data_IF_749357434265
#
_entry.id   IF_749357434265
#
_cell.length_a   1.000
_cell.length_b   1.000
_cell.length_c   1.000
_cell.angle_alpha   90.00
_cell.angle_beta   90.00
_cell.angle_gamma   90.00
#
_symmetry.space_group_name_H-M   'P 1'
#
loop_
_entity.id
_entity.type
_entity.pdbx_description
1 polymer ?
#
# COMPACT_ATOMS: atom_id res chain seq x y z
N UNK A 1 -1.28 -9.71 -6.56
CA UNK A 1 0.13 -8.49 -6.47
C UNK A 1 1.18 -7.74 -7.40
N UNK A 2 1.32 -6.49 -7.38
CA UNK A 2 2.22 -6.08 -8.29
C UNK A 2 3.39 -5.36 -7.53
N UNK A 3 4.23 -5.64 -8.52
CA UNK A 3 5.21 -5.50 -7.59
C UNK A 3 6.42 -4.67 -8.48
N UNK A 4 6.98 -3.41 -8.12
CA UNK A 4 7.88 -2.30 -9.21
C UNK A 4 9.29 -2.71 -8.29
N UNK A 5 10.41 -2.68 -9.36
CA UNK A 5 12.17 -2.91 -8.48
C UNK A 5 12.75 -2.37 -9.91
N UNK A 6 13.40 -1.67 -9.22
CA UNK A 6 14.76 -0.80 -10.45
C UNK A 6 15.21 -1.72 -10.68
N UNK A 7 15.58 -2.20 -12.34
CA UNK A 7 16.20 -3.57 -12.73
C UNK A 7 16.22 -2.85 -14.40
N UNK A 8 16.92 -4.26 -15.29
CA UNK A 8 16.79 -4.40 -16.24
C UNK A 8 15.35 -4.34 -16.86
N UNK A 9 15.09 -3.77 -17.94
CA UNK A 9 13.44 -3.62 -18.22
C UNK A 9 12.84 -4.94 -18.90
N UNK A 10 11.93 -5.57 -17.81
CA UNK A 10 11.70 -6.87 -18.21
C UNK A 10 10.20 -7.22 -17.17
N UNK A 11 9.46 -7.94 -17.23
CA UNK A 11 8.27 -8.44 -16.37
C UNK A 11 8.39 -9.82 -16.15
N UNK A 12 7.97 -10.23 -15.30
CA UNK A 12 7.68 -11.21 -14.44
C UNK A 12 6.18 -11.56 -14.19
N UNK A 13 5.45 -12.48 -14.70
CA UNK A 13 4.36 -12.78 -14.19
C UNK A 13 4.42 -14.15 -13.63
N UNK A 14 3.88 -13.99 -12.46
CA UNK A 14 3.11 -15.56 -11.67
C UNK A 14 1.84 -15.46 -11.48
N UNK A 15 1.82 -17.25 -12.16
CA UNK A 15 0.56 -17.72 -12.40
C UNK A 15 -0.14 -18.64 -11.28
N UNK A 16 -1.61 -19.23 -10.89
CA UNK A 16 -1.85 -19.81 -9.65
C UNK A 16 -0.83 -20.84 -9.65
N UNK A 17 -0.75 -21.76 -11.37
CA UNK A 17 0.11 -23.01 -10.71
C UNK A 17 1.91 -22.76 -10.15
N UNK A 18 1.78 -21.86 -9.73
CA UNK A 18 3.82 -21.23 -9.26
C UNK A 18 4.60 -21.32 -10.67
N UNK A 19 3.99 -21.23 -11.69
CA UNK A 19 5.02 -20.95 -12.94
C UNK A 19 5.02 -19.74 -12.92
N UNK A 20 6.46 -18.90 -13.60
CA UNK A 20 6.41 -17.88 -14.00
C UNK A 20 7.13 -17.98 -14.97
N UNK A 21 6.70 -16.88 -16.02
CA UNK A 21 7.04 -16.38 -17.35
C UNK A 21 7.17 -14.69 -17.47
N UNK A 22 8.65 -14.75 -18.28
CA UNK A 22 9.56 -13.72 -17.66
C UNK A 22 9.79 -13.24 -19.48
N UNK A 23 9.04 -12.02 -19.50
CA UNK A 23 9.53 -11.35 -20.95
C UNK A 23 9.73 -10.02 -20.64
N UNK A 24 11.05 -9.85 -21.98
CA UNK A 24 11.23 -8.67 -21.74
C UNK A 24 11.12 -7.61 -22.42
N UNK A 25 11.66 -6.21 -21.98
CA UNK A 25 11.11 -5.16 -22.13
C UNK A 25 10.13 -3.99 -21.70
N UNK A 26 9.74 -3.01 -21.89
CA UNK A 26 9.07 -2.47 -21.09
C UNK A 26 7.40 -2.65 -21.73
N UNK A 27 6.37 -3.34 -20.62
CA UNK A 27 5.35 -3.55 -21.34
C UNK A 27 4.10 -2.29 -20.70
N UNK A 28 3.16 -1.76 -21.68
CA UNK A 28 1.94 -1.47 -20.64
C UNK A 28 0.67 -1.96 -19.80
N UNK A 29 0.15 -1.43 -19.29
CA UNK A 29 -0.53 -2.51 -18.58
C UNK A 29 -1.85 -2.90 -19.42
N UNK A 30 -2.21 -2.33 -20.27
CA UNK A 30 -2.82 -3.08 -21.55
C UNK A 30 -2.16 -4.29 -21.95
N UNK A 31 -0.65 -4.19 -22.41
CA UNK A 31 -0.46 -5.36 -22.83
C UNK A 31 -0.06 -6.35 -21.66
N UNK A 32 0.04 -6.15 -20.44
CA UNK A 32 0.06 -7.12 -19.16
C UNK A 32 -1.28 -7.89 -19.31
N UNK A 33 -2.05 -7.00 -19.26
CA UNK A 33 -3.59 -7.41 -19.31
C UNK A 33 -4.44 -8.71 -20.47
N UNK A 34 -3.72 -7.85 -21.61
CA UNK A 34 -4.12 -9.10 -22.62
C UNK A 34 -3.14 -10.41 -22.29
N UNK A 35 -1.97 -10.52 -22.09
CA UNK A 35 -1.31 -11.67 -21.66
C UNK A 35 -1.31 -12.18 -20.34
N UNK A 36 -2.19 -11.75 -19.40
CA UNK A 36 -3.00 -12.14 -18.03
C UNK A 36 -4.50 -12.70 -18.91
N UNK A 37 -5.02 -12.49 -19.71
CA UNK A 37 -6.36 -12.90 -20.03
C UNK A 37 -6.44 -14.38 -21.10
N UNK A 38 -5.10 -14.85 -21.00
CA UNK A 38 -5.28 -16.19 -21.46
C UNK A 38 -5.01 -17.25 -20.52
N UNK A 39 -5.90 -17.85 -19.63
CA UNK A 39 -5.85 -19.30 -19.66
C UNK A 39 -5.42 -19.43 -17.95
N UNK A 40 -4.32 -19.12 -17.61
CA UNK A 40 -4.02 -18.96 -15.99
C UNK A 40 -4.10 -17.73 -15.00
N UNK A 41 -4.92 -18.14 -14.04
CA UNK A 41 -5.11 -16.83 -13.32
C UNK A 41 -4.34 -16.32 -12.69
N UNK A 42 -3.42 -14.87 -13.24
CA UNK A 42 -2.51 -14.55 -12.71
C UNK A 42 -2.41 -14.13 -11.35
N UNK A 43 -1.75 -14.35 -10.36
CA UNK A 43 -1.78 -13.93 -8.79
C UNK A 43 -0.30 -12.79 -8.67
N UNK A 44 0.63 -12.67 -9.75
CA UNK A 44 1.63 -12.02 -9.05
C UNK A 44 2.30 -10.96 -10.87
N UNK A 45 2.46 -9.38 -10.53
CA UNK A 45 3.14 -9.39 -11.38
C UNK A 45 4.39 -8.42 -11.11
N UNK A 46 5.64 -8.94 -11.39
CA UNK A 46 6.64 -7.95 -10.95
C UNK A 46 7.37 -7.93 -12.52
N UNK A 47 7.14 -6.11 -12.16
CA UNK A 47 7.68 -5.35 -13.17
C UNK A 47 9.48 -4.80 -13.00
N UNK A 48 10.09 -4.86 -13.36
CA UNK A 48 11.63 -4.54 -13.87
C UNK A 48 11.42 -2.52 -14.62
N UNK A 49 11.79 -2.11 -13.57
CA UNK A 49 12.26 -1.00 -14.61
C UNK A 49 13.50 -0.39 -14.53
N UNK A 50 14.33 0.08 -15.52
CA UNK A 50 15.22 1.03 -15.47
C UNK A 50 15.15 2.32 -14.87
N UNK A 51 13.83 3.04 -15.56
CA UNK A 51 13.65 4.51 -15.36
C UNK A 51 12.63 4.73 -14.33
N UNK A 52 12.50 3.37 -13.20
CA UNK A 52 11.72 3.64 -11.97
C UNK A 52 12.39 4.94 -11.48
N UNK A 53 11.36 5.63 -10.88
CA UNK A 53 11.83 6.80 -9.68
C UNK A 53 11.91 5.56 -8.52
N UNK A 54 12.27 5.03 -8.57
CA UNK A 54 12.31 4.03 -7.38
C UNK A 54 14.24 3.90 -7.11
N UNK A 55 14.52 3.45 -5.86
CA UNK A 55 16.05 3.32 -5.77
C UNK A 55 16.60 2.04 -6.27
N UNK A 56 17.60 1.73 -6.22
CA UNK A 56 18.35 0.36 -6.15
C UNK A 56 18.00 -0.43 -4.88
N UNK A 57 17.42 -1.97 -4.79
CA UNK A 57 17.45 -2.51 -3.61
C UNK A 57 16.26 -2.08 -2.94
N UNK A 58 15.19 -1.07 -3.15
CA UNK A 58 13.93 -0.83 -3.02
C UNK A 58 12.61 -1.50 -4.14
N UNK A 59 11.90 -2.27 -3.47
CA UNK A 59 10.27 -2.97 -4.28
C UNK A 59 9.27 -2.04 -3.35
N UNK A 60 8.41 -1.53 -4.09
CA UNK A 60 6.96 -1.13 -4.24
C UNK A 60 6.28 -2.44 -4.25
N UNK A 61 5.27 -2.88 -3.71
CA UNK A 61 4.49 -3.66 -3.82
C UNK A 61 2.43 -3.16 -3.78
N UNK A 62 2.27 -3.14 -4.93
CA UNK A 62 0.43 -3.12 -4.55
C UNK A 62 -0.35 -3.88 -4.50
N UNK A 63 -1.16 -4.44 -3.25
CA UNK A 63 -2.02 -5.85 -3.27
C UNK A 63 -3.08 -5.06 -3.79
N UNK A 64 -3.64 -6.30 -4.42
CA UNK A 64 -4.96 -6.40 -4.58
C UNK A 64 -6.01 -5.83 -3.16
N UNK A 65 -7.14 -5.20 -3.17
CA UNK A 65 -7.71 -4.89 -2.13
C UNK A 65 -7.51 -6.10 -0.99
N UNK A 66 -7.64 -5.98 0.14
CA UNK A 66 -7.70 -7.26 1.34
C UNK A 66 -9.17 -7.26 1.48
N UNK A 67 -10.20 -6.51 0.71
CA UNK A 67 -11.39 -6.80 0.86
C UNK A 67 -11.98 -7.80 -0.65
N UNK A 68 -10.96 -8.58 -0.86
CA UNK A 68 -10.86 -9.36 -1.89
C UNK A 68 -11.24 -10.78 -1.02
N UNK A 69 -12.82 -11.33 -1.33
CA UNK A 69 -13.17 -12.42 -0.93
C UNK A 69 -12.51 -13.65 -1.64
N UNK A 70 -10.98 -13.69 -2.26
CA UNK A 70 -10.64 -14.46 -2.79
C UNK A 70 -9.34 -15.37 -2.35
N UNK A 71 -9.65 -16.48 -1.45
CA UNK A 71 -8.76 -16.85 -1.11
C UNK A 71 -7.36 -17.24 -1.44
N UNK A 72 -6.89 -17.30 -2.69
CA UNK A 72 -5.66 -17.03 -3.38
C UNK A 72 -5.29 -15.39 -3.42
N UNK A 73 -6.09 -13.97 -3.23
CA UNK A 73 -5.36 -13.28 -2.85
C UNK A 73 -5.13 -12.94 -1.94
N UNK A 74 -5.74 -13.34 -0.65
CA UNK A 74 -5.62 -13.49 0.31
C UNK A 74 -3.90 -13.75 1.27
N UNK A 75 -4.03 -15.20 0.68
CA UNK A 75 -2.85 -15.89 0.91
C UNK A 75 -1.32 -15.22 -0.04
N UNK A 76 -1.63 -14.62 -0.96
CA UNK A 76 -0.38 -13.80 -1.73
C UNK A 76 -0.23 -12.78 -0.87
N UNK A 77 -1.42 -11.45 -0.80
CA UNK A 77 -1.51 -10.63 0.20
C UNK A 77 -0.61 -10.50 1.67
N UNK A 78 -1.25 -12.15 2.15
CA UNK A 78 -0.25 -12.52 3.35
C UNK A 78 1.35 -12.14 3.51
N UNK A 79 1.38 -13.26 2.38
CA UNK A 79 3.29 -13.65 2.59
C UNK A 79 3.80 -12.47 2.11
N UNK A 80 2.86 -11.52 1.00
CA UNK A 80 3.74 -10.17 0.84
C UNK A 80 4.09 -8.93 2.11
N UNK A 81 2.92 -9.53 2.97
CA UNK A 81 3.14 -7.98 4.26
C UNK A 81 3.73 -8.70 5.40
N UNK A 82 4.11 -10.75 5.21
CA UNK A 82 5.09 -10.89 6.34
C UNK A 82 6.48 -10.34 5.75
N UNK A 83 6.51 -10.38 4.86
CA UNK A 83 8.15 -9.74 3.89
C UNK A 83 7.95 -8.13 4.16
N UNK A 84 7.02 -7.42 3.95
CA UNK A 84 7.40 -5.73 4.22
C UNK A 84 7.73 -5.59 5.24
N UNK A 85 8.66 -4.50 5.01
CA UNK A 85 9.22 -3.48 5.88
C UNK A 85 8.55 -2.39 6.44
N UNK A 86 7.90 -2.09 5.34
CA UNK A 86 6.98 -0.41 5.66
C UNK A 86 5.59 -1.20 5.16
N UNK A 87 4.54 -0.47 5.79
CA UNK A 87 3.46 -0.78 5.38
C UNK A 87 2.80 0.63 5.19
N UNK A 88 2.01 0.87 4.25
CA UNK A 88 1.01 1.89 4.10
C UNK A 88 -0.11 1.66 4.04
N UNK A 89 -1.02 1.60 5.07
CA UNK A 89 -2.57 1.23 4.89
C UNK A 89 -3.12 2.17 4.50
N UNK A 90 -3.88 1.75 3.04
CA UNK A 90 -5.10 3.32 3.15
C UNK A 90 -6.67 2.60 3.21
N UNK A 91 -7.08 3.94 3.82
CA UNK A 91 -8.44 3.64 4.27
C UNK A 91 -9.68 4.89 3.83
N UNK A 92 -10.32 4.45 3.82
CA UNK A 92 -11.64 4.94 3.49
C UNK A 92 -11.88 6.31 4.28
N UNK A 93 -11.57 7.94 4.36
CA UNK A 93 -12.37 8.79 5.16
C UNK A 93 -13.26 8.58 6.28
N UNK A 94 -14.76 7.42 5.14
CA UNK A 94 -15.92 7.44 6.16
C UNK A 94 -15.41 6.00 6.69
N UNK A 95 -14.66 5.10 6.58
CA UNK A 95 -14.64 3.82 7.38
C UNK A 95 -12.84 3.70 8.08
N UNK A 96 -12.20 4.98 8.22
CA UNK A 96 -11.50 4.25 9.15
C UNK A 96 -11.54 3.28 10.32
N UNK A 97 -12.34 3.98 11.52
CA UNK A 97 -13.01 3.72 12.68
C UNK A 97 -13.57 2.17 11.86
N UNK A 98 -13.93 1.47 11.41
CA UNK A 98 -14.52 -0.04 11.19
C UNK A 98 -13.48 -0.84 11.96
N UNK A 99 -13.44 -1.51 12.89
CA UNK A 99 -13.94 -2.54 13.26
C UNK A 99 -12.99 -3.24 12.71
N UNK A 100 -13.28 -3.75 11.38
CA UNK A 100 -12.32 -4.85 10.05
C UNK A 100 -10.76 -3.98 10.08
N UNK A 101 -10.89 -2.44 9.93
CA UNK A 101 -9.62 -2.13 9.76
C UNK A 101 -8.52 -1.77 11.34
N UNK A 102 -9.52 -1.29 11.68
CA UNK A 102 -8.84 -1.81 13.61
C UNK A 102 -7.90 -2.80 13.98
N UNK A 103 -8.86 -3.74 13.68
CA UNK A 103 -8.62 -5.39 13.85
C UNK A 103 -7.05 -5.80 12.50
N UNK A 104 -7.10 -5.41 11.94
CA UNK A 104 -6.00 -5.73 10.60
C UNK A 104 -4.62 -4.85 11.01
N UNK A 105 -5.04 -3.70 11.16
CA UNK A 105 -3.63 -2.99 11.74
C UNK A 105 -3.04 -3.36 12.87
N UNK A 106 -4.01 -3.93 14.26
CA UNK A 106 -3.77 -4.13 15.11
C UNK A 106 -2.98 -5.69 14.92
N UNK A 107 -3.45 -6.54 13.87
CA UNK A 107 -2.29 -7.85 13.94
C UNK A 107 -1.23 -7.53 12.81
N UNK A 108 -1.18 -6.35 12.09
CA UNK A 108 0.14 -5.90 11.71
C UNK A 108 1.27 -5.41 12.98
N UNK A 109 0.46 -4.87 13.97
CA UNK A 109 1.54 -3.75 15.01
C UNK A 109 1.53 -5.07 15.58
N UNK A 110 0.96 -6.08 16.41
CA UNK A 110 1.45 -7.34 16.83
C UNK A 110 2.60 -7.86 16.37
N UNK A 111 2.72 -8.34 14.99
CA UNK A 111 3.75 -8.97 14.33
C UNK A 111 4.92 -7.57 14.23
N UNK A 112 5.19 -6.49 14.92
CA UNK A 112 5.81 -5.93 14.61
C UNK A 112 6.30 -4.43 13.98
N UNK A 113 4.97 -4.68 12.99
CA UNK A 113 4.96 -4.29 11.82
C UNK A 113 5.46 -2.60 11.75
N UNK A 114 6.20 -2.28 10.86
CA UNK A 114 6.43 -0.39 10.82
C UNK A 114 5.08 -0.31 9.66
N UNK A 115 3.74 0.53 10.51
CA UNK A 115 2.47 0.54 9.88
C UNK A 115 2.12 2.08 9.61
N UNK A 116 2.32 2.97 8.47
CA UNK A 116 1.41 4.17 8.24
C UNK A 116 -0.03 4.61 7.88
N UNK A 117 -0.60 5.28 8.37
CA UNK A 117 -2.26 4.74 8.23
C UNK A 117 -2.35 5.81 7.07
N UNK A 118 -3.02 6.03 5.88
CA UNK A 118 -3.32 6.81 4.70
C UNK A 118 -4.96 7.52 4.90
N UNK A 119 -5.60 8.14 5.45
CA UNK A 119 -6.82 8.49 5.44
C UNK A 119 -7.20 8.53 3.95
N UNK A 120 -7.63 8.15 2.40
CA UNK A 120 -8.35 8.90 1.79
C UNK A 120 -9.43 9.51 1.64
N UNK A 121 -9.54 10.18 0.36
CA UNK A 121 -11.08 10.50 0.32
C UNK A 121 -11.89 11.67 1.46
N UNK A 122 -10.54 12.47 1.82
CA UNK A 122 -10.97 13.59 2.98
C UNK A 122 -11.80 14.50 2.30
N UNK A 123 -11.73 14.51 0.59
CA UNK A 123 -12.76 15.80 0.33
C UNK A 123 -14.30 15.60 0.42
N UNK A 124 -14.72 14.56 1.02
CA UNK A 124 -15.82 14.18 1.54
C UNK A 124 -15.78 15.08 2.63
N UNK A 125 -15.11 15.09 3.57
CA UNK A 125 -15.68 16.22 4.55
C UNK A 125 -16.14 17.44 4.51
N UNK A 126 -16.83 17.66 5.87
CA UNK A 126 -17.74 18.51 6.04
C UNK A 126 -17.40 19.08 7.21
N UNK A 127 -16.39 20.33 7.16
CA UNK A 127 -16.52 20.99 8.11
C UNK A 127 -17.46 21.54 9.40
N UNK A 128 -18.77 22.00 8.57
CA UNK A 128 -20.01 22.41 9.47
C UNK A 128 -20.48 21.52 10.26
N UNK A 129 -20.18 19.95 10.02
CA UNK A 129 -20.65 19.06 10.73
C UNK A 129 -19.79 18.53 12.22
N UNK A 130 -18.54 18.26 11.47
CA UNK A 130 -17.28 18.09 12.89
C UNK A 130 -16.34 18.86 12.36
N UNK A 131 -15.37 19.71 12.79
CA UNK A 131 -14.19 20.36 12.53
C UNK A 131 -12.75 19.25 12.17
N UNK A 132 -12.39 19.56 11.12
CA UNK A 132 -11.42 17.83 10.80
C UNK A 132 -10.36 18.02 12.03
N UNK A 133 -9.85 18.81 12.83
CA UNK A 133 -9.14 18.38 14.46
C UNK A 133 -9.48 17.36 14.84
N UNK A 134 -10.89 17.69 15.12
CA UNK A 134 -11.47 16.77 15.92
C UNK A 134 -11.78 14.92 15.56
N UNK A 135 -12.18 15.39 14.29
CA UNK A 135 -11.72 14.43 13.30
C UNK A 135 -11.01 13.45 13.29
N UNK A 136 -9.57 14.47 13.69
CA UNK A 136 -7.99 13.44 13.30
C UNK A 136 -8.22 12.98 15.01
N UNK A 137 -8.68 14.08 15.69
CA UNK A 137 -8.74 13.41 17.00
C UNK A 137 -9.65 12.40 17.91
N UNK A 138 -10.57 12.39 16.93
CA UNK A 138 -11.31 10.43 17.33
C UNK A 138 -10.67 9.32 16.59
N UNK A 139 -10.13 9.39 15.13
CA UNK A 139 -9.29 8.87 14.94
C UNK A 139 -8.48 8.29 15.62
N UNK A 140 -7.70 9.27 16.23
CA UNK A 140 -6.65 8.77 17.16
C UNK A 140 -6.90 8.56 18.28
N UNK A 141 -8.02 8.29 19.22
CA UNK A 141 -8.81 8.12 19.95
C UNK A 141 -9.39 6.62 19.84
N UNK A 142 -9.79 6.53 18.33
CA UNK A 142 -9.99 4.81 18.39
C UNK A 142 -9.03 4.06 18.62
N UNK A 143 -7.65 4.26 17.37
CA UNK A 143 -6.54 3.67 17.36
C UNK A 143 -6.28 3.04 19.21
N UNK A 144 -6.01 4.46 19.76
CA UNK A 144 -5.44 3.96 21.21
C UNK A 144 -6.23 3.46 21.86
N UNK A 145 -7.71 3.25 21.86
CA UNK A 145 -8.68 2.64 22.25
C UNK A 145 -8.62 1.07 22.22
N UNK A 146 -7.97 1.08 21.08
CA UNK A 146 -7.78 -0.45 20.49
C UNK A 146 -6.43 -1.15 20.99
N UNK A 147 -5.18 0.12 21.74
CA UNK A 147 -3.91 -0.15 22.00
C UNK A 147 -3.15 -0.45 20.86
N UNK A 148 -3.54 0.33 19.54
CA UNK A 148 -2.73 0.25 18.15
C UNK A 148 -1.93 1.71 18.45
N UNK A 149 -0.57 1.82 18.57
CA UNK A 149 0.12 2.70 18.05
C UNK A 149 0.93 2.67 16.87
N UNK A 150 0.63 3.65 15.84
CA UNK A 150 1.10 3.48 14.40
C UNK A 150 1.98 4.46 14.17
N UNK A 151 2.86 4.53 13.32
CA UNK A 151 3.98 5.12 12.81
C UNK A 151 3.47 6.15 12.32
N UNK A 152 2.47 6.93 12.02
CA UNK A 152 2.00 7.82 11.63
C UNK A 152 0.53 8.23 11.03
N UNK A 153 -0.38 8.69 10.69
CA UNK A 153 -1.52 9.11 9.85
C UNK A 153 -1.16 10.46 9.01
N UNK A 154 -1.96 10.16 8.09
CA UNK A 154 -1.72 11.24 6.33
C UNK A 154 -3.13 10.69 5.72
N UNK A 155 -3.73 12.33 5.94
CA UNK A 155 -5.11 12.47 5.40
C UNK A 155 -4.98 13.17 3.72
N UNK A 156 -5.40 12.20 2.73
CA UNK A 156 -5.25 12.37 1.60
C UNK A 156 -6.76 12.61 0.25
N UNK A 157 -6.57 13.43 -0.31
CA UNK A 157 -7.39 13.57 -1.57
C UNK A 157 -6.57 13.56 -2.55
N UNK A 158 -6.80 12.50 -3.65
CA UNK A 158 -6.59 12.91 -5.15
C UNK A 158 -7.92 13.72 -6.11
N UNK A 159 -9.13 14.14 -5.34
CA UNK A 159 -9.99 14.83 -6.38
C UNK A 159 -9.40 16.26 -6.37
N UNK A 160 -9.40 16.66 -4.64
CA UNK A 160 -9.24 18.04 -4.23
C UNK A 160 -7.67 18.30 -3.82
N UNK A 161 -6.95 18.20 -5.00
CA UNK A 161 -5.06 18.39 -4.50
C UNK A 161 -5.20 19.61 -3.71
N UNK A 162 -6.39 20.85 -3.80
CA UNK A 162 -5.63 21.98 -3.40
C UNK A 162 -6.28 22.14 -1.65
N UNK A 163 -7.22 21.26 -1.30
CA UNK A 163 -7.94 20.52 0.12
C UNK A 163 -7.07 21.17 0.70
N UNK A 164 -7.36 21.93 2.25
CA UNK A 164 -6.78 22.72 3.04
C UNK A 164 -5.72 21.48 3.86
N UNK A 165 -6.61 20.37 4.38
CA UNK A 165 -6.24 19.10 4.77
C UNK A 165 -5.23 18.28 4.49
N UNK A 166 -4.55 18.31 2.67
CA UNK A 166 -4.38 17.71 2.30
C UNK A 166 -2.73 17.52 2.03
N UNK A 167 -2.13 16.27 2.73
CA UNK A 167 -0.91 15.73 3.12
C UNK A 167 -0.17 15.59 2.10
N UNK A 168 -0.81 15.02 0.86
CA UNK A 168 -0.12 14.22 0.09
C UNK A 168 1.16 14.58 -0.34
N UNK A 169 1.83 15.63 0.04
CA UNK A 169 3.30 15.99 -0.69
C UNK A 169 4.37 15.59 0.91
N UNK A 170 3.70 15.75 1.81
CA UNK A 170 4.00 15.19 3.48
C UNK A 170 4.26 13.56 3.14
N UNK A 171 3.55 12.70 2.44
CA UNK A 171 3.35 11.01 2.23
C UNK A 171 3.90 11.21 1.78
N UNK A 172 4.43 11.88 0.35
CA UNK A 172 5.15 11.95 -0.99
C UNK A 172 7.00 12.00 0.25
N UNK A 173 6.83 12.61 0.61
CA UNK A 173 8.40 13.44 1.32
C UNK A 173 8.58 11.98 2.04
N UNK A 174 7.56 11.43 2.89
CA UNK A 174 7.47 10.23 4.01
C UNK A 174 8.68 9.14 2.97
N UNK A 175 7.46 9.10 2.38
CA UNK A 175 8.15 7.72 1.45
C UNK A 175 9.22 7.64 0.82
N UNK A 176 9.70 9.26 0.13
CA UNK A 176 11.12 9.63 -0.20
C UNK A 176 12.05 9.28 0.34
N UNK A 177 12.07 9.93 2.02
CA UNK A 177 12.93 9.87 2.89
C UNK A 177 12.87 8.17 3.29
N UNK A 178 11.56 7.42 3.69
CA UNK A 178 12.38 5.86 3.77
C UNK A 178 12.93 5.11 2.46
N UNK A 179 12.75 5.41 1.29
CA UNK A 179 13.02 5.07 0.32
C UNK A 179 14.86 5.33 0.33
N UNK A 180 15.69 6.05 0.96
CA UNK A 180 16.52 6.74 0.63
C UNK A 180 17.31 6.51 2.02
N UNK A 181 16.60 6.32 3.03
CA UNK A 181 16.97 5.67 4.19
C UNK A 181 16.66 4.13 4.45
N UNK A 182 16.38 3.47 3.23
CA UNK A 182 16.08 2.23 3.95
C UNK A 182 16.86 0.91 4.46
N UNK A 183 18.19 1.31 4.51
CA UNK A 183 18.77 0.56 5.44
C UNK A 183 18.73 0.80 7.13
N UNK A 184 17.47 1.49 7.42
CA UNK A 184 17.56 1.66 8.99
C UNK A 184 16.31 0.97 8.96
N UNK A 185 15.42 0.76 7.91
CA UNK A 185 13.71 -0.24 7.95
C UNK A 185 14.20 -1.42 7.52
N UNK A 186 14.87 -1.79 6.71
CA UNK A 186 15.83 -3.35 6.08
C UNK A 186 16.23 -3.73 7.49
N UNK A 187 15.22 -4.94 7.62
CA UNK A 187 15.81 -5.63 9.30
C UNK A 187 16.50 -6.62 8.53
N UNK A 188 17.85 -6.65 9.08
CA UNK A 188 18.83 -7.40 8.84
C UNK A 188 18.55 -8.43 9.73
N UNK A 189 18.03 -9.62 8.94
CA UNK A 189 17.64 -10.97 10.09
C UNK A 189 19.06 -11.87 9.78
#
# INVERSE_FOLDING_TARGET
VVKIEKGMDRVVVTVKSGEQYEYDGAYSAEELKQICKDGDEVIGVHIYRNDAPIPEGVMLVDTPGIDSTDDAHQLATESTLHLADVIFYMMDYNHVQSEVNLQFVKELKQRNKTVYLVVNQIDKHKENELSFENYKDSVKQSFFNWDIEVDGVYYTSLRMMNHPHNEIRSLEALITSIMKEKEQYVRTG
#
